data_IF_481029048158
#
_entry.id   IF_481029048158
#
_cell.length_a   1.000
_cell.length_b   1.000
_cell.length_c   1.000
_cell.angle_alpha   90.00
_cell.angle_beta   90.00
_cell.angle_gamma   90.00
#
_symmetry.space_group_name_H-M   'P 1'
#
loop_
_entity.id
_entity.type
_entity.pdbx_description
1 polymer ?
#
# COMPACT_ATOMS: atom_id res chain seq x y z
N UNK A 1 76.79 -20.40 -23.50
CA UNK A 1 76.23 -20.75 -24.72
C UNK A 1 75.59 -21.29 -25.22
N UNK A 2 74.48 -21.33 -25.78
CA UNK A 2 73.66 -22.38 -26.18
C UNK A 2 72.10 -21.63 -26.36
N UNK A 3 72.03 -20.52 -27.60
CA UNK A 3 71.07 -20.77 -29.02
C UNK A 3 69.54 -20.78 -28.57
N UNK A 4 68.96 -19.57 -29.15
CA UNK A 4 68.17 -19.36 -29.42
C UNK A 4 66.26 -19.75 -29.11
N UNK A 5 65.36 -18.94 -29.21
CA UNK A 5 63.84 -18.18 -29.55
C UNK A 5 63.10 -19.21 -30.32
N UNK A 6 62.02 -18.86 -29.57
CA UNK A 6 60.85 -18.71 -30.33
C UNK A 6 59.99 -20.26 -31.52
N UNK A 7 58.82 -20.21 -31.11
CA UNK A 7 57.66 -20.69 -31.93
C UNK A 7 56.33 -20.98 -31.35
N UNK A 8 55.61 -19.61 -31.90
CA UNK A 8 54.30 -20.01 -31.36
C UNK A 8 52.93 -21.43 -31.38
N UNK A 9 52.13 -21.04 -31.10
CA UNK A 9 50.80 -21.95 -31.32
C UNK A 9 49.76 -21.75 -30.02
N UNK A 10 48.62 -20.78 -30.29
CA UNK A 10 47.04 -21.15 -31.17
C UNK A 10 46.28 -21.21 -30.15
N UNK A 11 45.61 -20.44 -29.36
CA UNK A 11 44.32 -20.55 -28.83
C UNK A 11 43.60 -21.83 -28.42
N UNK A 12 43.13 -22.35 -27.57
CA UNK A 12 42.15 -23.29 -27.37
C UNK A 12 41.08 -22.91 -27.14
N UNK A 13 40.05 -22.85 -27.66
CA UNK A 13 38.29 -22.36 -27.49
C UNK A 13 37.42 -23.73 -26.69
N UNK A 14 36.40 -23.25 -26.05
CA UNK A 14 35.60 -23.82 -25.93
C UNK A 14 35.76 -24.57 -24.18
N UNK A 15 34.90 -23.63 -23.25
CA UNK A 15 33.71 -24.78 -22.67
C UNK A 15 33.05 -23.59 -21.66
N UNK A 16 31.88 -22.56 -22.33
CA UNK A 16 30.62 -22.57 -21.73
C UNK A 16 30.26 -23.10 -20.55
N UNK A 17 30.60 -23.28 -19.00
CA UNK A 17 29.52 -23.40 -18.44
C UNK A 17 29.11 -22.67 -16.98
N UNK A 18 28.18 -21.39 -16.98
CA UNK A 18 27.96 -20.75 -15.66
C UNK A 18 27.20 -22.04 -15.33
N UNK A 19 27.87 -22.45 -13.93
CA UNK A 19 26.67 -23.09 -13.19
C UNK A 19 26.30 -22.25 -12.47
N UNK A 20 24.84 -21.54 -12.75
CA UNK A 20 23.81 -21.17 -11.92
C UNK A 20 23.16 -22.12 -10.49
N UNK A 21 24.33 -22.18 -9.72
CA UNK A 21 24.06 -23.17 -8.05
C UNK A 21 22.68 -22.49 -7.73
N UNK A 22 21.71 -22.76 -7.33
CA UNK A 22 20.60 -21.98 -6.06
C UNK A 22 21.18 -22.31 -4.81
N UNK A 23 22.02 -21.17 -5.04
CA UNK A 23 22.20 -20.74 -3.13
C UNK A 23 20.63 -21.00 -2.43
N UNK A 24 20.74 -21.88 -1.59
CA UNK A 24 19.63 -22.44 -0.88
C UNK A 24 20.78 -21.82 0.31
N UNK A 25 20.58 -20.81 0.79
CA UNK A 25 20.97 -20.52 2.28
C UNK A 25 19.76 -20.14 3.11
N UNK A 26 18.95 -20.73 3.55
CA UNK A 26 18.42 -21.09 4.88
C UNK A 26 18.57 -20.06 5.82
N UNK A 27 17.84 -18.38 5.89
CA UNK A 27 18.25 -17.08 6.89
C UNK A 27 18.88 -18.23 8.05
N UNK A 28 19.68 -17.42 8.63
CA UNK A 28 20.50 -17.59 10.03
C UNK A 28 19.26 -17.27 11.43
N UNK A 29 19.40 -18.05 12.34
CA UNK A 29 18.26 -17.80 13.22
C UNK A 29 18.00 -16.83 14.02
N UNK A 30 19.15 -15.59 13.72
CA UNK A 30 18.98 -14.19 14.31
C UNK A 30 18.74 -13.12 13.28
N UNK A 31 18.41 -14.16 11.92
CA UNK A 31 17.94 -12.92 10.97
C UNK A 31 16.43 -13.04 11.09
N UNK A 32 15.99 -11.69 11.24
CA UNK A 32 14.34 -11.98 11.42
C UNK A 32 13.53 -12.51 9.99
N UNK A 33 12.96 -13.30 10.07
CA UNK A 33 11.55 -14.06 9.17
C UNK A 33 10.82 -12.41 8.34
N UNK A 34 11.71 -12.11 7.46
CA UNK A 34 10.88 -11.02 7.03
C UNK A 34 9.74 -11.46 6.09
N UNK A 35 8.74 -10.63 6.19
CA UNK A 35 8.24 -9.46 7.09
C UNK A 35 6.94 -9.54 6.56
N UNK A 36 5.73 -8.81 7.59
CA UNK A 36 4.70 -9.26 7.44
C UNK A 36 4.47 -7.90 6.77
N UNK A 37 4.76 -7.59 5.21
CA UNK A 37 3.82 -6.25 4.58
C UNK A 37 2.35 -6.40 4.71
N UNK A 38 2.16 -5.38 5.58
CA UNK A 38 0.62 -5.19 5.46
C UNK A 38 0.31 -5.07 3.95
N UNK A 39 -1.22 -5.29 3.48
CA UNK A 39 -1.43 -5.15 2.42
C UNK A 39 -1.76 -3.36 2.48
N UNK A 40 -1.66 -2.41 1.40
CA UNK A 40 -2.06 -1.05 1.23
C UNK A 40 -2.91 -1.13 0.15
N UNK A 41 -4.47 -0.23 0.60
CA UNK A 41 -5.43 -0.04 0.20
C UNK A 41 -5.62 1.18 -0.05
N UNK A 42 -5.83 1.65 -1.09
CA UNK A 42 -5.76 3.56 -1.06
C UNK A 42 -7.17 3.68 -1.43
N UNK A 43 -7.51 5.12 -0.78
CA UNK A 43 -9.18 5.27 -0.45
C UNK A 43 -8.94 6.95 -1.12
N UNK A 44 -10.05 7.75 -1.04
CA UNK A 44 -10.46 9.15 -1.31
C UNK A 44 -11.56 8.50 -0.29
N UNK A 45 -10.98 9.84 0.99
CA UNK A 45 -12.19 10.36 2.03
C UNK A 45 -12.51 11.59 1.82
N UNK A 46 -14.22 11.84 1.98
CA UNK A 46 -14.77 12.31 2.23
C UNK A 46 -15.25 12.75 3.31
N UNK A 47 -14.76 13.67 3.98
CA UNK A 47 -14.98 14.05 5.26
C UNK A 47 -16.43 14.87 5.55
N UNK A 48 -17.39 15.63 5.11
CA UNK A 48 -18.12 15.95 5.06
C UNK A 48 -19.58 15.10 5.60
N UNK A 49 -19.34 13.86 4.85
CA UNK A 49 -20.25 12.86 5.04
C UNK A 49 -19.84 11.61 5.68
N UNK A 50 -18.77 11.76 5.83
CA UNK A 50 -17.34 10.04 6.12
C UNK A 50 -17.70 9.21 5.18
N UNK A 51 -17.94 9.34 4.01
CA UNK A 51 -17.81 8.61 2.20
C UNK A 51 -16.22 8.33 1.66
N UNK A 52 -16.26 6.80 1.62
CA UNK A 52 -14.80 5.96 1.12
C UNK A 52 -15.43 6.03 -0.35
N UNK A 53 -14.10 6.75 -1.30
CA UNK A 53 -13.82 6.19 -2.65
C UNK A 53 -12.91 5.45 -2.80
N UNK A 54 -12.47 3.55 -2.92
CA UNK A 54 -11.40 2.82 -3.44
C UNK A 54 -11.37 2.92 -5.07
N UNK A 55 -10.69 3.97 -5.19
CA UNK A 55 -10.52 3.77 -7.07
C UNK A 55 -9.76 2.33 -7.70
N UNK A 56 -9.15 1.46 -6.95
CA UNK A 56 -8.51 0.26 -7.52
C UNK A 56 -9.88 -0.60 -7.20
N UNK A 57 -10.95 -0.95 -6.85
CA UNK A 57 -11.93 -1.78 -6.81
C UNK A 57 -13.34 -0.89 -7.56
N UNK A 58 -13.09 0.13 -7.79
CA UNK A 58 -14.27 0.88 -7.64
C UNK A 58 -15.44 1.01 -7.00
N UNK A 59 -14.94 0.64 -5.82
CA UNK A 59 -16.15 0.60 -4.43
C UNK A 59 -16.49 1.88 -3.72
N UNK A 60 -17.57 2.29 -3.58
CA UNK A 60 -18.39 3.23 -2.84
C UNK A 60 -18.30 2.47 -1.27
N UNK A 61 -18.42 3.42 -0.21
CA UNK A 61 -18.27 2.97 1.16
C UNK A 61 -19.08 3.92 2.14
N UNK A 62 -20.29 4.16 2.73
CA UNK A 62 -20.90 5.00 3.29
C UNK A 62 -21.58 4.54 4.33
N UNK A 63 -22.43 5.79 5.69
CA UNK A 63 -23.19 5.07 6.58
C UNK A 63 -25.02 5.31 6.33
N UNK A 64 -25.24 4.43 6.16
CA UNK A 64 -26.59 4.87 6.10
C UNK A 64 -27.35 4.07 7.02
N UNK A 65 -28.47 4.70 8.35
CA UNK A 65 -29.12 4.67 9.50
C UNK A 65 -28.22 3.73 10.18
N UNK A 66 -26.51 4.16 10.64
CA UNK A 66 -25.48 3.77 11.78
C UNK A 66 -25.13 2.39 11.09
N UNK A 67 -25.46 1.84 9.74
CA UNK A 67 -25.18 1.01 9.27
C UNK A 67 -24.02 0.62 8.17
N UNK A 68 -23.33 0.54 7.81
CA UNK A 68 -22.05 0.58 6.76
C UNK A 68 -23.08 0.16 5.63
N UNK A 69 -22.44 0.41 4.58
CA UNK A 69 -22.83 0.17 3.24
C UNK A 69 -22.18 0.39 1.98
N UNK A 70 -21.99 -0.60 1.02
CA UNK A 70 -21.16 -0.36 -0.22
C UNK A 70 -21.54 -0.98 -1.11
N UNK A 71 -20.87 -0.62 -2.35
CA UNK A 71 -22.06 -1.00 -3.43
C UNK A 71 -20.95 -0.11 -4.78
N UNK A 72 -20.93 -0.65 -5.79
CA UNK A 72 -20.30 0.08 -7.32
C UNK A 72 -20.75 1.53 -7.47
N UNK A 73 -21.70 1.79 -7.01
CA UNK A 73 -22.77 3.27 -7.17
C UNK A 73 -22.89 3.93 -5.91
N UNK A 74 -22.48 5.40 -5.36
CA UNK A 74 -22.88 5.88 -4.50
C UNK A 74 -24.36 6.74 -4.89
N UNK A 75 -25.41 6.31 -4.02
CA UNK A 75 -27.14 6.84 -3.71
C UNK A 75 -26.71 8.44 -3.93
N UNK A 76 -27.66 8.91 -4.37
CA UNK A 76 -27.73 10.33 -5.31
C UNK A 76 -27.78 11.12 -4.33
N UNK A 77 -28.15 10.56 -3.27
CA UNK A 77 -28.31 11.89 -2.19
C UNK A 77 -27.09 11.96 -1.17
N UNK A 78 -25.96 11.06 -1.65
CA UNK A 78 -24.55 11.23 -1.00
C UNK A 78 -23.71 11.89 -2.04
N UNK A 79 -24.57 11.84 -3.13
CA UNK A 79 -23.21 12.80 -4.42
C UNK A 79 -22.82 13.87 -4.21
N UNK A 80 -23.96 14.72 -3.68
CA UNK A 80 -23.26 16.12 -3.41
C UNK A 80 -22.55 16.37 -2.49
N UNK A 81 -21.97 15.44 -1.42
CA UNK A 81 -21.56 15.94 -0.49
C UNK A 81 -19.56 15.28 -1.30
N UNK A 82 -19.73 14.63 -2.42
CA UNK A 82 -18.20 14.39 -2.86
C UNK A 82 -17.55 15.54 -3.21
N UNK A 83 -18.46 16.56 -4.23
CA UNK A 83 -17.97 17.77 -4.94
C UNK A 83 -17.01 18.76 -4.35
N UNK A 84 -16.82 18.60 -2.73
CA UNK A 84 -15.89 19.82 -1.95
C UNK A 84 -14.76 18.84 -2.30
N UNK A 85 -14.53 17.89 -2.76
CA UNK A 85 -12.89 17.31 -3.24
C UNK A 85 -12.73 16.31 -1.94
N UNK A 86 -11.73 15.39 -2.14
CA UNK A 86 -11.90 14.73 -1.22
C UNK A 86 -10.21 14.14 -1.04
N UNK A 87 -10.19 13.36 0.46
CA UNK A 87 -8.52 13.54 0.67
C UNK A 87 -8.22 12.09 0.18
N UNK A 88 -6.49 12.09 -0.27
CA UNK A 88 -6.12 10.63 -0.10
C UNK A 88 -5.73 10.19 0.97
N UNK A 89 -6.10 8.77 1.36
CA UNK A 89 -5.28 8.25 2.79
C UNK A 89 -5.15 6.99 2.05
N UNK A 90 -4.04 6.03 2.67
CA UNK A 90 -3.96 4.80 2.47
C UNK A 90 -4.08 3.71 4.00
N UNK A 91 -5.06 2.79 3.51
CA UNK A 91 -5.33 2.12 5.30
C UNK A 91 -4.47 0.50 4.55
N UNK A 92 -4.29 -0.76 6.08
CA UNK A 92 -4.05 -1.65 5.96
C UNK A 92 -5.16 -2.37 5.83
N UNK A 93 -6.62 -2.05 5.27
CA UNK A 93 -7.51 -3.10 5.13
C UNK A 93 -8.27 -2.87 4.06
N UNK A 94 -9.12 -3.36 3.06
CA UNK A 94 -9.99 -3.54 2.18
C UNK A 94 -11.12 -3.06 2.62
N UNK A 95 -11.72 -2.74 4.26
CA UNK A 95 -12.69 -2.24 4.58
C UNK A 95 -12.84 -1.28 5.29
N UNK A 96 -12.72 0.12 4.84
CA UNK A 96 -12.00 1.43 5.02
C UNK A 96 -12.61 2.04 6.88
N UNK A 97 -13.51 1.24 7.19
CA UNK A 97 -14.42 1.08 8.00
C UNK A 97 -14.20 0.70 9.49
N UNK A 98 -13.30 -0.12 8.94
CA UNK A 98 -12.34 -1.01 10.37
C UNK A 98 -11.62 0.34 11.21
N UNK A 99 -10.85 1.34 10.38
CA UNK A 99 -10.33 2.17 10.50
C UNK A 99 -10.94 3.45 10.89
N UNK A 100 -11.99 3.26 10.60
CA UNK A 100 -12.88 4.91 10.47
C UNK A 100 -12.52 5.75 11.67
N UNK A 101 -12.54 5.21 12.78
CA UNK A 101 -12.45 6.32 14.37
C UNK A 101 -10.98 7.25 14.26
N UNK A 102 -10.23 6.09 13.61
CA UNK A 102 -8.52 6.79 13.32
C UNK A 102 -8.88 7.93 11.81
N UNK A 103 -9.22 7.12 11.31
CA UNK A 103 -9.12 8.50 9.62
C UNK A 103 -10.09 9.68 10.21
N UNK A 104 -10.99 9.66 11.09
CA UNK A 104 -12.18 10.60 11.57
C UNK A 104 -10.62 11.32 12.59
N UNK A 105 -10.38 10.99 13.37
CA UNK A 105 -9.72 11.54 13.88
C UNK A 105 -8.62 12.64 13.80
N UNK A 106 -7.84 11.93 12.37
CA UNK A 106 -7.09 12.78 11.67
C UNK A 106 -7.17 13.78 10.57
N UNK A 107 -8.47 12.86 9.91
CA UNK A 107 -8.83 13.75 8.18
C UNK A 107 -10.48 14.31 9.06
N UNK A 108 -10.92 13.86 9.43
CA UNK A 108 -12.22 14.99 10.38
C UNK A 108 -12.77 15.98 9.76
N UNK A 109 -14.04 16.44 10.27
CA UNK A 109 -13.98 17.61 10.41
C UNK A 109 -13.81 18.18 11.95
N UNK A 110 -13.09 19.23 11.94
CA UNK A 110 -12.86 19.69 13.56
C UNK A 110 -13.82 19.64 14.70
N UNK A 111 -13.99 19.22 15.49
CA UNK A 111 -14.68 18.63 16.46
C UNK A 111 -14.71 20.30 17.09
N UNK A 112 -15.97 21.24 17.12
CA UNK A 112 -16.85 22.28 17.91
C UNK A 112 -16.38 21.86 19.31
N UNK A 113 -15.41 22.51 19.94
CA UNK A 113 -14.74 22.22 21.33
C UNK A 113 -15.77 23.39 22.15
N UNK A 114 -17.32 22.78 22.78
CA UNK A 114 -18.10 23.27 23.20
C UNK A 114 -17.17 23.93 24.69
N UNK A 115 -17.02 24.94 24.53
CA UNK A 115 -16.55 25.81 25.47
C UNK A 115 -17.48 25.72 26.59
N UNK A 116 -17.56 24.82 27.68
CA UNK A 116 -18.19 25.07 28.67
C UNK A 116 -17.41 26.02 29.44
N UNK A 117 -17.81 27.21 29.92
CA UNK A 117 -17.48 28.31 30.52
C UNK A 117 -17.86 28.01 32.11
N UNK A 118 -16.88 27.53 32.84
CA UNK A 118 -16.98 27.38 33.91
C UNK A 118 -16.56 29.10 35.07
N UNK A 119 -17.95 29.18 35.17
CA UNK A 119 -17.80 30.39 35.95
C UNK A 119 -17.77 30.07 37.72
#
# INVERSE_FOLDING_TARGET
MKKTSMLLSAIAVAACMGVDLPAYADPPPWAPAHGYRAKQYSYVYYPVREIYYAPESRMWFWMNGGAWQFGASLPVEYRQYTGSGGVSIVLESDRPYVYHEHVVAHHGKPKKRNKHDNH
#
